data_IF_204847444521
#
_entry.id   IF_204847444521
#
_cell.length_a   1.000
_cell.length_b   1.000
_cell.length_c   1.000
_cell.angle_alpha   90.00
_cell.angle_beta   90.00
_cell.angle_gamma   90.00
#
_symmetry.space_group_name_H-M   'P 1'
#
loop_
_entity.id
_entity.type
_entity.pdbx_description
1 polymer ?
#
# COMPACT_ATOMS: atom_id res chain seq x y z
N UNK A 1 15.13 -9.99 27.88
CA UNK A 1 15.36 -8.83 26.86
C UNK A 1 15.82 -10.14 25.76
N UNK A 2 16.28 -11.68 26.03
CA UNK A 2 16.55 -12.85 25.23
C UNK A 2 15.21 -13.58 24.56
N UNK A 3 14.73 -13.79 26.21
CA UNK A 3 13.32 -14.74 25.58
C UNK A 3 11.84 -13.53 24.57
N UNK A 4 12.06 -12.20 24.67
CA UNK A 4 11.49 -11.61 24.19
C UNK A 4 12.07 -11.45 22.47
N UNK A 5 13.09 -11.94 22.30
CA UNK A 5 13.67 -12.16 20.80
C UNK A 5 13.44 -13.32 20.28
N UNK A 6 13.85 -14.31 21.30
CA UNK A 6 13.47 -15.95 21.12
C UNK A 6 11.63 -15.82 20.14
N UNK A 7 11.29 -15.27 20.81
CA UNK A 7 9.72 -15.15 20.47
C UNK A 7 9.57 -14.52 19.33
N UNK A 8 9.96 -13.23 18.75
CA UNK A 8 9.94 -12.46 17.68
C UNK A 8 10.67 -13.15 16.98
N UNK A 9 12.23 -14.22 16.75
CA UNK A 9 12.40 -14.49 15.85
C UNK A 9 12.05 -16.30 15.67
N UNK A 10 11.23 -16.78 16.55
CA UNK A 10 10.32 -18.01 16.13
C UNK A 10 9.08 -17.41 15.30
N UNK A 11 8.67 -16.32 15.76
CA UNK A 11 6.92 -15.49 14.53
C UNK A 11 7.77 -14.80 12.75
N UNK A 12 9.15 -14.79 13.03
CA UNK A 12 9.50 -14.25 11.67
C UNK A 12 10.20 -15.96 11.35
N UNK A 13 10.03 -17.02 12.06
CA UNK A 13 10.64 -18.46 10.93
C UNK A 13 12.00 -18.54 11.39
N UNK A 14 12.92 -17.20 11.69
CA UNK A 14 14.10 -17.28 11.16
C UNK A 14 15.20 -17.03 12.58
N UNK A 15 16.20 -17.74 13.00
CA UNK A 15 16.65 -17.36 13.86
C UNK A 15 18.34 -16.39 13.25
N UNK A 16 18.61 -15.48 13.98
CA UNK A 16 19.48 -14.60 13.47
C UNK A 16 20.69 -14.96 14.19
N UNK A 17 21.91 -15.06 13.65
CA UNK A 17 23.43 -15.67 13.70
C UNK A 17 23.93 -14.24 14.16
N UNK A 18 23.25 -13.32 13.85
CA UNK A 18 23.69 -11.87 14.47
C UNK A 18 22.42 -11.20 15.17
N UNK A 19 22.50 -11.42 16.64
CA UNK A 19 20.99 -10.64 17.18
C UNK A 19 20.90 -9.19 17.42
N UNK A 20 22.11 -8.54 17.22
CA UNK A 20 22.29 -7.63 17.22
C UNK A 20 21.79 -6.48 16.52
N UNK A 21 21.97 -7.29 14.59
CA UNK A 21 21.04 -6.64 14.16
C UNK A 21 19.45 -6.64 14.06
N UNK A 22 18.74 -7.46 14.93
CA UNK A 22 17.64 -7.96 15.18
C UNK A 22 17.09 -6.60 16.02
N UNK A 23 18.09 -6.24 17.55
CA UNK A 23 18.36 -5.66 18.04
C UNK A 23 18.23 -3.87 17.76
N UNK A 24 18.94 -3.64 16.47
CA UNK A 24 19.31 -2.68 15.57
C UNK A 24 17.64 -2.45 15.07
N UNK A 25 17.27 -3.08 14.20
CA UNK A 25 15.90 -3.00 13.54
C UNK A 25 15.18 -2.66 14.43
N UNK A 26 14.71 -3.39 15.75
CA UNK A 26 13.44 -2.84 16.45
C UNK A 26 13.89 -1.91 17.61
N UNK A 27 14.94 -0.95 17.64
CA UNK A 27 15.34 0.13 17.58
C UNK A 27 14.80 1.35 16.80
N UNK A 28 13.63 1.98 17.67
CA UNK A 28 13.47 3.14 16.79
C UNK A 28 14.00 4.25 17.57
N UNK A 29 14.06 5.87 16.64
CA UNK A 29 15.30 6.61 16.69
C UNK A 29 15.06 7.49 18.30
N UNK A 30 13.89 7.10 18.34
CA UNK A 30 13.78 7.94 20.12
C UNK A 30 14.46 8.07 21.11
N UNK A 31 14.68 6.28 21.56
CA UNK A 31 15.46 5.89 22.14
C UNK A 31 16.39 5.78 21.87
N UNK A 32 17.62 5.58 20.73
CA UNK A 32 18.59 5.68 20.55
C UNK A 32 19.49 7.29 20.50
N UNK A 33 18.52 8.53 20.14
CA UNK A 33 18.87 9.46 20.53
C UNK A 33 18.82 9.94 22.20
N UNK A 34 17.46 8.96 23.10
CA UNK A 34 17.78 9.57 24.57
C UNK A 34 18.82 8.56 24.67
N UNK A 35 19.73 7.59 24.11
CA UNK A 35 21.09 6.72 25.31
C UNK A 35 21.79 7.87 24.33
N UNK A 36 22.18 8.53 23.60
CA UNK A 36 23.43 9.16 23.34
C UNK A 36 23.40 10.98 24.11
N UNK A 37 21.86 10.94 24.49
CA UNK A 37 21.86 12.42 25.57
C UNK A 37 22.66 11.94 26.79
N UNK A 38 22.20 10.54 26.85
CA UNK A 38 22.27 9.95 28.52
C UNK A 38 23.81 9.07 28.27
N UNK A 39 24.46 9.18 27.42
CA UNK A 39 25.99 8.19 27.58
C UNK A 39 27.03 9.46 26.43
N UNK A 40 26.72 10.89 27.04
CA UNK A 40 27.62 12.00 26.57
C UNK A 40 28.83 11.57 26.93
N UNK A 41 29.78 10.65 25.97
CA UNK A 41 31.32 10.41 26.34
C UNK A 41 31.74 8.67 25.33
N UNK A 42 30.47 7.69 25.35
CA UNK A 42 30.96 6.84 25.20
C UNK A 42 30.52 6.11 23.65
N UNK A 43 31.08 6.74 22.67
CA UNK A 43 31.01 5.95 21.35
C UNK A 43 30.42 4.73 20.96
N UNK A 44 30.59 3.74 21.90
CA UNK A 44 30.05 2.45 21.68
C UNK A 44 28.81 2.20 22.43
N UNK A 45 28.28 3.50 22.97
CA UNK A 45 26.41 3.25 22.88
C UNK A 45 25.80 3.75 21.71
N UNK A 46 26.19 3.98 20.61
CA UNK A 46 25.80 4.21 19.67
C UNK A 46 25.54 3.01 18.49
N UNK A 47 24.99 2.12 19.57
CA UNK A 47 23.93 1.72 18.64
C UNK A 47 22.50 1.78 17.91
N UNK A 48 23.18 2.49 16.40
CA UNK A 48 22.26 3.04 15.97
C UNK A 48 21.00 2.74 15.72
N UNK A 49 20.26 3.73 15.71
CA UNK A 49 18.87 3.20 15.09
C UNK A 49 18.45 2.55 13.94
N UNK A 50 16.92 2.18 13.78
CA UNK A 50 16.61 1.51 12.54
C UNK A 50 16.60 2.16 11.05
N UNK A 51 16.54 3.27 11.02
CA UNK A 51 16.10 4.38 9.89
C UNK A 51 17.04 3.70 8.30
N UNK A 52 18.41 3.37 8.64
CA UNK A 52 19.00 2.83 7.89
C UNK A 52 19.03 1.28 7.21
N UNK A 53 18.43 0.65 8.19
CA UNK A 53 17.76 -0.76 7.97
C UNK A 53 16.57 -0.70 7.30
N UNK A 54 15.54 -0.04 7.11
CA UNK A 54 14.45 0.37 6.80
C UNK A 54 14.80 1.17 5.48
N UNK A 55 15.67 1.74 5.38
CA UNK A 55 16.13 1.85 4.06
C UNK A 55 16.64 0.57 3.42
N UNK A 56 17.01 -0.02 3.02
CA UNK A 56 17.88 -1.31 2.82
C UNK A 56 16.50 -2.41 2.81
N UNK A 57 15.56 -2.42 3.37
CA UNK A 57 14.63 -3.57 3.68
C UNK A 57 13.99 -2.79 2.64
N UNK A 58 13.53 -1.87 2.58
CA UNK A 58 12.35 -1.07 1.32
C UNK A 58 12.85 -1.75 0.27
N UNK A 59 14.07 -1.16 -0.01
CA UNK A 59 14.64 -1.83 -1.98
C UNK A 59 14.58 -3.28 -1.15
N UNK A 60 14.87 -4.07 -0.47
CA UNK A 60 14.96 -5.49 -0.51
C UNK A 60 13.67 -6.19 -1.23
N UNK A 61 12.63 -5.78 -0.57
CA UNK A 61 11.22 -6.17 -0.38
C UNK A 61 10.81 -5.78 -1.54
N UNK A 62 11.39 -4.97 -2.21
CA UNK A 62 10.78 -4.00 -3.56
C UNK A 62 12.03 -5.25 -4.36
N UNK A 63 12.37 -5.73 -4.52
CA UNK A 63 13.11 -6.70 -5.29
C UNK A 63 12.53 -7.61 -5.15
N UNK A 64 12.41 -8.43 -4.10
CA UNK A 64 11.92 -9.83 -4.06
C UNK A 64 10.58 -10.23 -4.15
N UNK A 65 9.54 -9.34 -4.00
CA UNK A 65 8.49 -9.07 -4.33
C UNK A 65 8.12 -9.21 -5.32
N UNK A 66 8.98 -7.69 -6.31
CA UNK A 66 8.98 -8.04 -8.08
C UNK A 66 9.51 -9.26 -8.79
N UNK A 67 10.11 -9.86 -8.84
CA UNK A 67 10.82 -10.72 -8.71
C UNK A 67 10.15 -12.32 -8.58
N UNK A 68 9.40 -11.83 -7.60
CA UNK A 68 8.43 -13.52 -7.13
C UNK A 68 7.25 -13.19 -8.59
N UNK A 69 6.42 -11.80 -8.38
CA UNK A 69 5.87 -11.36 -9.23
C UNK A 69 5.72 -11.92 -10.52
N UNK A 70 6.87 -10.96 -11.13
CA UNK A 70 7.27 -11.70 -12.44
C UNK A 70 7.17 -13.18 -12.86
N UNK A 71 7.80 -14.06 -12.05
CA UNK A 71 7.93 -15.47 -12.04
C UNK A 71 6.73 -16.12 -11.71
N UNK A 72 5.65 -15.90 -11.20
CA UNK A 72 4.46 -16.21 -10.91
C UNK A 72 3.41 -16.02 -11.80
N UNK A 73 3.52 -14.96 -12.27
CA UNK A 73 2.35 -14.16 -13.58
C UNK A 73 2.88 -13.30 -14.69
N UNK A 74 3.52 -14.57 -15.55
CA UNK A 74 3.96 -14.48 -16.66
C UNK A 74 3.38 -13.66 -17.60
N UNK A 75 1.98 -13.82 -17.49
CA UNK A 75 0.88 -13.60 -18.63
C UNK A 75 0.61 -11.98 -17.91
N UNK A 76 1.05 -11.58 -17.13
CA UNK A 76 0.56 -9.83 -16.85
C UNK A 76 1.37 -9.01 -17.24
N UNK A 77 0.82 -8.07 -17.49
CA UNK A 77 1.68 -7.05 -18.26
C UNK A 77 2.55 -6.17 -17.31
N UNK A 78 3.30 -5.03 -17.28
CA UNK A 78 4.04 -4.44 -16.36
C UNK A 78 3.26 -3.37 -15.77
N UNK A 79 2.35 -3.00 -16.12
CA UNK A 79 1.55 -2.24 -15.26
C UNK A 79 0.64 -2.75 -14.26
N UNK A 80 0.17 -4.14 -14.94
CA UNK A 80 -0.27 -4.90 -13.64
C UNK A 80 0.73 -5.37 -11.98
N UNK A 81 1.97 -5.88 -12.86
CA UNK A 81 2.91 -6.23 -12.11
C UNK A 81 3.46 -4.90 -10.94
N UNK A 82 3.29 -3.93 -11.57
CA UNK A 82 3.87 -2.56 -11.07
C UNK A 82 2.71 -2.03 -9.52
N UNK A 83 1.34 -2.34 -9.97
CA UNK A 83 0.13 -2.02 -9.37
C UNK A 83 -0.03 -2.69 -7.88
N UNK A 84 -0.04 -4.55 -8.75
CA UNK A 84 0.34 -5.63 -7.29
C UNK A 84 1.32 -5.13 -6.51
N UNK A 85 2.71 -4.89 -7.12
CA UNK A 85 3.64 -4.83 -6.28
C UNK A 85 3.42 -3.53 -4.83
N UNK A 86 2.75 -2.41 -5.82
CA UNK A 86 2.57 -1.29 -5.08
C UNK A 86 2.08 -1.81 -3.58
N UNK A 87 0.79 -2.59 -4.30
CA UNK A 87 -0.32 -2.57 -2.95
C UNK A 87 0.69 -3.50 -1.98
N UNK A 88 1.50 -4.73 -2.42
CA UNK A 88 1.97 -5.41 -1.45
C UNK A 88 3.28 -4.89 -0.92
N UNK A 89 3.84 -4.09 -1.09
CA UNK A 89 5.25 -3.46 0.27
C UNK A 89 4.51 -1.99 0.09
N UNK A 90 3.11 -1.79 0.28
CA UNK A 90 2.57 -0.65 0.54
C UNK A 90 2.90 -0.46 2.34
N UNK A 91 3.28 0.67 2.41
CA UNK A 91 3.09 0.85 4.42
C UNK A 91 1.70 0.27 4.85
N UNK A 92 0.27 0.56 4.30
CA UNK A 92 -0.83 -0.14 5.23
C UNK A 92 -0.48 -1.90 5.50
N UNK A 93 -0.14 -2.42 3.74
CA UNK A 93 -0.17 -3.96 4.05
C UNK A 93 0.96 -4.32 5.15
N UNK A 94 2.44 -3.68 5.13
CA UNK A 94 3.41 -3.73 5.93
C UNK A 94 3.11 -3.49 7.11
N UNK A 95 2.62 -2.57 7.60
CA UNK A 95 1.74 -2.56 8.88
C UNK A 95 0.89 -3.49 9.46
N UNK A 96 -0.22 -3.93 8.33
CA UNK A 96 -0.75 -5.36 8.44
C UNK A 96 -0.09 -6.73 8.86
N UNK A 97 0.79 -6.60 8.11
CA UNK A 97 2.23 -7.81 8.57
C UNK A 97 2.60 -7.60 9.82
N UNK A 98 3.00 -6.29 9.99
CA UNK A 98 4.30 -6.51 11.50
C UNK A 98 3.00 -6.76 12.91
N UNK A 99 1.30 -6.20 12.30
CA UNK A 99 0.46 -6.41 13.29
C UNK A 99 0.07 -8.16 13.70
N UNK A 100 0.39 -8.41 12.69
CA UNK A 100 0.14 -10.40 12.56
C UNK A 100 1.08 -10.92 13.08
N UNK A 101 2.35 -10.41 13.23
CA UNK A 101 3.62 -11.07 13.67
C UNK A 101 3.87 -10.55 15.62
N UNK A 102 2.89 -9.75 15.83
CA UNK A 102 2.92 -9.04 17.07
C UNK A 102 3.92 -7.82 17.12
N UNK A 103 4.68 -7.84 16.32
CA UNK A 103 5.85 -7.11 16.17
C UNK A 103 6.21 -5.30 16.75
N UNK A 104 4.80 -5.11 17.11
CA UNK A 104 4.86 -3.64 17.88
C UNK A 104 5.04 -3.84 19.65
N UNK A 105 5.22 -5.41 20.19
CA UNK A 105 5.39 -5.85 21.49
C UNK A 105 7.48 -5.75 21.66
N UNK A 106 7.50 -6.26 20.42
CA UNK A 106 8.97 -6.06 20.52
C UNK A 106 10.09 -4.86 20.46
N UNK A 107 8.92 -3.79 19.87
CA UNK A 107 9.90 -2.16 19.87
C UNK A 107 10.24 -1.75 21.02
N UNK A 108 11.55 -1.12 20.53
CA UNK A 108 12.50 -0.37 21.63
C UNK A 108 12.18 0.64 21.38
N UNK A 109 11.53 1.69 22.19
CA UNK A 109 10.88 2.95 21.85
C UNK A 109 11.09 3.89 23.39
N UNK A 110 11.75 5.37 23.23
CA UNK A 110 11.85 5.60 24.94
C UNK A 110 10.79 5.67 25.37
N UNK A 111 11.10 6.10 26.77
CA UNK A 111 9.74 5.71 27.72
C UNK A 111 8.33 6.90 27.28
N UNK A 112 8.85 7.73 26.92
CA UNK A 112 7.86 8.94 26.30
C UNK A 112 7.05 8.57 25.12
N UNK A 113 7.86 8.00 24.05
CA UNK A 113 7.06 7.54 23.08
C UNK A 113 6.52 6.12 23.27
N UNK A 114 6.98 5.29 24.23
CA UNK A 114 6.17 4.21 24.61
C UNK A 114 4.63 4.70 25.33
N UNK A 115 4.84 5.40 26.57
CA UNK A 115 3.64 6.14 26.42
C UNK A 115 2.49 6.89 25.81
N UNK A 116 2.91 7.25 24.63
CA UNK A 116 2.22 8.01 23.40
C UNK A 116 1.37 6.79 22.79
N UNK A 117 1.20 5.20 22.81
CA UNK A 117 0.86 4.96 21.77
C UNK A 117 1.81 4.36 20.99
N UNK A 118 2.90 4.33 20.61
CA UNK A 118 3.55 4.38 19.17
C UNK A 118 3.77 2.91 18.99
N UNK A 119 3.55 1.84 20.02
CA UNK A 119 3.99 0.82 19.15
C UNK A 119 2.52 0.42 18.41
N UNK A 120 1.45 0.97 18.52
CA UNK A 120 0.48 0.83 17.19
C UNK A 120 0.17 1.56 16.40
N UNK A 121 1.20 2.09 16.10
CA UNK A 121 0.85 3.01 15.18
C UNK A 121 1.42 2.82 14.01
N UNK A 122 0.73 2.58 12.98
CA UNK A 122 1.00 1.97 10.90
C UNK A 122 2.34 2.23 10.61
N UNK A 123 2.32 3.71 11.31
CA UNK A 123 4.02 4.31 10.17
C UNK A 123 5.15 3.38 10.91
N UNK A 124 5.11 3.15 11.73
CA UNK A 124 6.50 2.56 12.70
C UNK A 124 6.38 1.16 12.83
N UNK A 125 5.09 0.79 12.81
CA UNK A 125 4.90 -0.67 12.29
C UNK A 125 5.74 -1.15 10.68
N UNK A 126 5.13 -0.23 10.07
CA UNK A 126 5.58 -0.54 8.43
C UNK A 126 7.02 -0.47 8.39
N UNK A 127 7.82 1.15 9.14
CA UNK A 127 8.89 1.10 8.80
C UNK A 127 10.07 0.10 9.54
N UNK A 128 9.76 -0.20 10.68
CA UNK A 128 10.09 -1.47 11.76
C UNK A 128 10.26 -2.97 10.91
N UNK A 129 9.20 -2.85 10.46
CA UNK A 129 8.99 -4.63 9.76
C UNK A 129 9.94 -4.41 8.09
N UNK A 130 10.24 -2.97 7.50
CA UNK A 130 11.24 -2.94 6.86
C UNK A 130 12.39 -3.20 7.38
N UNK A 131 12.92 -2.18 8.14
CA UNK A 131 13.94 -2.56 8.78
C UNK A 131 14.38 -3.96 9.23
N UNK A 132 13.32 -4.82 9.89
CA UNK A 132 13.36 -6.41 10.31
C UNK A 132 13.50 -6.73 8.53
N UNK A 133 13.32 -6.85 7.96
CA UNK A 133 13.52 -7.18 6.27
C UNK A 133 15.47 -6.97 6.12
N UNK A 134 15.49 -5.52 6.36
CA UNK A 134 16.73 -5.21 5.98
C UNK A 134 17.99 -6.02 6.80
N UNK A 135 17.76 -6.15 8.09
CA UNK A 135 18.49 -6.82 9.16
C UNK A 135 18.72 -8.28 8.55
N UNK A 136 17.47 -9.07 8.42
CA UNK A 136 17.39 -10.06 7.36
C UNK A 136 18.04 -10.65 6.59
N UNK A 137 18.06 -9.99 5.75
CA UNK A 137 18.84 -9.83 4.44
C UNK A 137 20.52 -9.72 4.56
N UNK A 138 20.88 -8.35 5.92
CA UNK A 138 22.50 -8.71 5.98
C UNK A 138 22.35 -9.93 6.98
N UNK A 139 22.26 -10.40 7.69
CA UNK A 139 22.19 -11.86 8.29
C UNK A 139 22.53 -12.95 7.71
N UNK A 140 21.09 -13.19 6.23
CA UNK A 140 20.92 -14.33 5.66
C UNK A 140 21.13 -14.37 4.34
N UNK A 141 21.32 -13.05 3.90
CA UNK A 141 20.96 -12.78 2.35
C UNK A 141 19.16 -13.09 1.91
N UNK A 142 19.32 -12.73 0.51
CA UNK A 142 17.68 -12.80 -0.24
C UNK A 142 17.32 -13.86 0.22
N UNK A 143 17.86 -14.72 -0.05
CA UNK A 143 16.75 -16.51 0.25
C UNK A 143 15.83 -16.61 1.85
N UNK A 144 16.53 -15.95 2.28
CA UNK A 144 15.55 -16.08 3.62
C UNK A 144 14.76 -14.84 3.71
N UNK A 145 15.32 -13.78 2.80
CA UNK A 145 13.73 -12.74 2.52
C UNK A 145 12.75 -12.67 1.52
N UNK A 146 12.91 -13.75 0.73
CA UNK A 146 11.90 -14.71 -0.16
C UNK A 146 11.04 -15.52 0.44
N UNK A 147 11.84 -16.26 1.46
CA UNK A 147 11.11 -17.21 2.27
C UNK A 147 9.70 -16.40 3.05
N UNK A 148 10.45 -15.39 3.54
CA UNK A 148 9.53 -14.08 4.63
C UNK A 148 8.17 -13.63 3.54
N UNK A 149 8.97 -13.82 2.23
CA UNK A 149 8.02 -12.48 1.70
C UNK A 149 6.56 -13.49 1.23
N UNK A 150 7.26 -15.01 0.50
CA UNK A 150 6.32 -15.47 0.36
C UNK A 150 5.51 -15.93 1.15
N UNK A 151 5.56 -15.76 2.54
CA UNK A 151 4.71 -16.85 3.72
C UNK A 151 3.77 -15.63 4.33
N UNK A 152 4.21 -14.14 4.49
CA UNK A 152 3.87 -12.83 5.40
C UNK A 152 3.52 -12.01 4.28
N UNK A 153 4.06 -11.48 3.43
CA UNK A 153 3.63 -10.41 2.41
C UNK A 153 2.71 -10.84 1.38
N UNK A 154 3.30 -12.13 0.94
CA UNK A 154 2.13 -12.14 -0.69
C UNK A 154 1.22 -13.24 -0.35
N UNK A 155 1.23 -14.33 0.49
CA UNK A 155 0.36 -15.16 0.64
C UNK A 155 -0.92 -14.81 -0.01
N UNK A 156 -1.77 -15.01 0.84
CA UNK A 156 -2.93 -15.02 0.44
C UNK A 156 -3.68 -13.52 -0.45
N UNK A 157 -2.74 -12.63 -0.37
CA UNK A 157 -2.67 -11.18 -0.61
C UNK A 157 -2.70 -11.08 -2.17
N UNK A 158 -1.48 -11.58 -2.61
CA UNK A 158 -1.75 -12.05 -3.99
C UNK A 158 -2.18 -12.38 -4.89
N UNK A 159 -3.60 -13.63 -4.22
CA UNK A 159 -4.53 -14.13 -4.85
C UNK A 159 -6.01 -13.04 -4.90
N UNK A 160 -5.84 -12.24 -3.87
CA UNK A 160 -6.92 -11.43 -3.78
C UNK A 160 -6.76 -10.22 -4.69
N UNK A 161 -5.48 -9.49 -4.98
CA UNK A 161 -4.97 -8.79 -5.84
C UNK A 161 -5.42 -9.44 -7.64
N UNK A 162 -4.82 -10.36 -7.03
CA UNK A 162 -5.07 -11.11 -8.96
C UNK A 162 -6.75 -11.15 -9.16
N UNK A 163 -7.25 -11.69 -8.12
CA UNK A 163 -9.15 -11.52 -8.21
C UNK A 163 -9.28 -10.19 -8.60
N UNK A 164 -9.00 -9.47 -8.13
CA UNK A 164 -9.58 -7.90 -8.35
C UNK A 164 -8.80 -7.31 -9.26
N UNK A 165 -7.64 -7.28 -10.16
CA UNK A 165 -7.49 -6.96 -11.58
C UNK A 165 -8.18 -8.23 -12.63
N UNK A 166 -8.67 -8.95 -12.45
CA UNK A 166 -9.30 -9.99 -13.36
C UNK A 166 -10.82 -9.27 -13.65
N UNK A 167 -11.53 -9.32 -12.44
CA UNK A 167 -12.28 -8.14 -12.09
C UNK A 167 -12.60 -6.99 -12.55
N UNK A 168 -11.26 -6.06 -13.29
CA UNK A 168 -11.45 -4.95 -14.17
C UNK A 168 -11.12 -3.66 -12.79
N UNK A 169 -10.88 -4.03 -11.62
CA UNK A 169 -10.26 -3.35 -10.93
C UNK A 169 -9.37 -2.52 -10.46
N UNK A 170 -9.18 -1.43 -10.34
CA UNK A 170 -8.20 -0.13 -11.09
C UNK A 170 -7.42 -0.70 -8.84
N UNK A 171 -7.31 -1.64 -8.86
CA UNK A 171 -6.62 -1.36 -7.56
C UNK A 171 -5.77 -0.07 -6.92
N UNK A 172 -6.98 0.01 -6.48
CA UNK A 172 -6.80 1.81 -5.89
C UNK A 172 -6.22 2.93 -6.84
N UNK A 173 -6.24 2.80 -7.87
CA UNK A 173 -5.71 4.05 -8.63
C UNK A 173 -7.19 4.07 -10.01
N UNK A 174 -8.08 4.17 -9.39
CA UNK A 174 -9.26 4.39 -9.89
C UNK A 174 -9.74 5.54 -10.97
N UNK A 175 -8.50 6.65 -10.36
CA UNK A 175 -8.62 7.80 -11.41
C UNK A 175 -7.82 7.95 -12.87
N UNK A 176 -6.91 6.80 -12.87
CA UNK A 176 -5.79 6.47 -13.69
C UNK A 176 -6.43 5.62 -14.63
N UNK A 177 -6.97 4.53 -14.12
CA UNK A 177 -8.16 3.79 -14.89
C UNK A 177 -9.00 4.41 -15.57
N UNK A 178 -9.95 5.13 -14.84
CA UNK A 178 -11.18 5.95 -15.60
C UNK A 178 -10.43 6.99 -16.75
N UNK A 179 -9.09 7.42 -16.66
CA UNK A 179 -8.85 7.97 -17.64
C UNK A 179 -8.77 7.47 -18.73
N UNK A 180 -7.66 6.22 -18.55
CA UNK A 180 -7.36 5.06 -20.08
C UNK A 180 -8.74 4.69 -20.54
N UNK A 181 -9.67 4.27 -20.19
CA UNK A 181 -10.91 3.94 -20.05
C UNK A 181 -11.35 5.01 -21.36
N UNK A 182 -11.37 6.49 -21.13
CA UNK A 182 -12.29 7.16 -21.19
C UNK A 182 -11.32 7.38 -22.75
N UNK A 183 -9.74 7.42 -22.04
CA UNK A 183 -9.14 7.63 -23.28
C UNK A 183 -9.28 6.45 -24.45
N UNK A 184 -9.30 5.54 -24.53
CA UNK A 184 -9.43 4.20 -25.47
C UNK A 184 -10.83 4.59 -25.82
N UNK A 185 -11.64 4.81 -25.49
CA UNK A 185 -13.36 5.35 -26.19
C UNK A 185 -12.96 6.26 -26.76
N UNK A 186 -12.35 7.20 -26.90
CA UNK A 186 -12.20 8.58 -27.79
C UNK A 186 -12.63 9.59 -27.00
N UNK A 187 -14.00 9.36 -25.72
CA UNK A 187 -14.84 9.93 -25.16
C UNK A 187 -14.32 11.18 -24.81
N UNK A 188 -13.17 11.73 -24.28
CA UNK A 188 -12.17 12.96 -23.52
C UNK A 188 -12.26 12.51 -22.54
N UNK A 189 -11.82 13.26 -21.29
CA UNK A 189 -10.87 13.57 -19.83
C UNK A 189 -11.91 13.77 -18.90
N UNK A 190 -11.47 12.84 -17.27
CA UNK A 190 -11.94 12.69 -16.65
C UNK A 190 -11.74 14.11 -15.53
N UNK A 191 -12.96 15.06 -15.24
CA UNK A 191 -12.82 15.93 -14.22
C UNK A 191 -13.51 16.07 -13.37
N UNK A 192 -12.41 16.65 -11.99
CA UNK A 192 -13.37 16.28 -10.44
C UNK A 192 -13.54 17.44 -10.21
N UNK A 193 -14.22 17.30 -9.34
CA UNK A 193 -14.55 18.89 -8.74
C UNK A 193 -15.07 18.95 -7.24
N UNK A 194 -15.11 19.40 -6.57
CA UNK A 194 -15.37 19.17 -4.78
C UNK A 194 -16.60 19.93 -4.84
N UNK A 195 -17.42 19.20 -4.63
CA UNK A 195 -19.03 19.24 -4.55
C UNK A 195 -19.22 20.52 -2.85
N UNK A 196 -18.75 19.32 -2.03
CA UNK A 196 -19.20 19.79 -0.33
C UNK A 196 -17.75 19.55 0.48
N UNK A 197 -17.68 19.99 1.40
CA UNK A 197 -16.82 19.64 2.64
C UNK A 197 -17.29 19.79 3.69
N UNK A 198 -17.49 19.05 4.72
CA UNK A 198 -17.65 18.98 5.74
C UNK A 198 -17.82 18.07 6.89
N UNK A 199 -17.71 18.74 8.25
CA UNK A 199 -17.03 17.76 9.24
C UNK A 199 -16.38 18.70 10.33
N UNK A 200 -15.31 18.14 11.40
CA UNK A 200 -14.48 19.16 11.79
C UNK A 200 -13.02 18.64 11.14
N UNK A 201 -12.16 19.38 11.39
CA UNK A 201 -11.30 19.54 10.99
C UNK A 201 -10.09 18.01 11.12
N UNK A 202 -9.75 17.34 12.30
CA UNK A 202 -10.11 15.94 12.27
C UNK A 202 -10.99 14.84 11.66
N UNK A 203 -12.07 15.34 11.45
CA UNK A 203 -12.88 14.67 10.58
C UNK A 203 -13.64 15.10 9.64
N UNK A 204 -12.63 15.19 8.72
CA UNK A 204 -13.24 16.22 7.44
C UNK A 204 -13.65 14.99 6.31
N UNK A 205 -14.81 15.18 5.78
CA UNK A 205 -15.23 14.54 4.47
C UNK A 205 -15.48 15.46 3.74
N UNK A 206 -14.80 14.62 2.28
CA UNK A 206 -15.45 15.59 0.67
C UNK A 206 -16.02 14.60 -0.01
N UNK A 207 -16.90 15.33 -0.67
CA UNK A 207 -17.77 15.16 -1.34
C UNK A 207 -17.31 15.42 -3.27
N UNK A 208 -16.81 14.40 -3.94
CA UNK A 208 -16.02 15.08 -5.38
C UNK A 208 -17.64 14.40 -6.52
N UNK A 209 -17.50 14.97 -7.64
CA UNK A 209 -17.90 14.73 -8.43
C UNK A 209 -17.38 14.66 -9.50
N UNK A 210 -17.12 13.50 -10.16
CA UNK A 210 -16.20 13.27 -11.82
C UNK A 210 -17.59 13.25 -12.79
N UNK A 211 -16.39 13.98 -13.56
CA UNK A 211 -17.18 14.48 -15.36
C UNK A 211 -16.62 14.36 -16.36
N UNK A 212 -17.87 14.31 -17.49
CA UNK A 212 -16.71 14.03 -18.68
C UNK A 212 -16.83 15.59 -18.83
N UNK A 213 -15.17 15.70 -19.18
CA UNK A 213 -15.15 16.58 -20.60
C UNK A 213 -14.74 16.65 -21.77
N UNK A 214 -15.02 16.65 -22.76
CA UNK A 214 -15.10 16.76 -24.00
C UNK A 214 -14.24 17.13 -24.57
N UNK A 215 -13.29 16.52 -26.01
CA UNK A 215 -11.88 17.40 -26.61
C UNK A 215 -12.05 19.05 -26.67
N UNK A 216 -13.73 19.13 -26.99
CA UNK A 216 -14.01 20.77 -26.87
C UNK A 216 -15.35 20.65 -26.24
N UNK A 217 -15.54 22.09 -25.65
CA UNK A 217 -16.88 21.91 -25.28
C UNK A 217 -16.61 21.91 -23.65
N UNK A 218 -17.47 22.53 -23.20
CA UNK A 218 -17.67 22.43 -21.58
C UNK A 218 -18.32 21.09 -20.67
N UNK A 219 -17.62 20.51 -19.98
CA UNK A 219 -17.93 19.18 -19.08
C UNK A 219 -19.45 19.19 -18.80
N UNK A 220 -19.62 17.73 -19.50
CA UNK A 220 -20.78 17.29 -19.40
C UNK A 220 -21.97 17.02 -17.78
N UNK A 221 -22.46 16.17 -18.13
CA UNK A 221 -23.51 15.90 -16.93
C UNK A 221 -22.68 14.93 -16.76
N UNK A 222 -22.82 14.90 -14.51
CA UNK A 222 -21.86 14.24 -13.46
C UNK A 222 -22.11 12.62 -14.13
N UNK A 223 -20.55 11.65 -13.95
CA UNK A 223 -20.70 10.61 -14.29
C UNK A 223 -20.63 9.59 -12.89
N UNK A 224 -20.22 9.94 -11.97
CA UNK A 224 -20.66 9.56 -10.50
C UNK A 224 -20.05 10.42 -9.58
N UNK A 225 -20.55 10.42 -8.08
CA UNK A 225 -20.25 11.27 -7.02
C UNK A 225 -19.22 10.34 -6.40
N UNK A 226 -17.99 10.71 -5.94
CA UNK A 226 -17.41 9.90 -4.04
C UNK A 226 -17.49 10.65 -3.49
N UNK A 227 -17.11 9.78 -2.10
CA UNK A 227 -16.65 10.14 -0.83
C UNK A 227 -15.15 10.15 -0.06
N UNK A 228 -14.88 10.77 0.86
CA UNK A 228 -13.20 10.46 1.57
C UNK A 228 -13.28 11.30 2.15
N UNK A 229 -12.51 10.61 3.57
CA UNK A 229 -11.61 11.54 4.48
C UNK A 229 -10.59 12.44 4.21
N UNK A 230 -9.96 12.65 2.73
CA UNK A 230 -9.36 13.63 2.00
C UNK A 230 -9.92 13.73 0.41
N UNK A 231 -9.42 14.57 0.23
CA UNK A 231 -10.13 14.69 -1.55
C UNK A 231 -9.58 14.23 -2.28
N UNK A 232 -8.20 13.09 -2.21
CA UNK A 232 -7.59 12.59 -2.86
C UNK A 232 -8.42 10.92 -3.21
N UNK A 233 -8.82 10.51 -1.88
CA UNK A 233 -9.87 9.62 -1.34
C UNK A 233 -10.97 9.68 -1.90
N UNK A 234 -11.64 10.76 -1.91
CA UNK A 234 -12.86 10.78 -2.45
C UNK A 234 -12.96 10.96 -4.18
N UNK A 235 -12.10 11.45 -4.79
CA UNK A 235 -11.24 11.43 -6.28
C UNK A 235 -11.74 9.72 -6.81
N UNK A 236 -11.22 9.07 -5.78
CA UNK A 236 -10.43 7.54 -6.37
C UNK A 236 -12.06 6.90 -5.87
N UNK A 237 -12.97 7.24 -5.42
CA UNK A 237 -14.42 6.54 -5.19
C UNK A 237 -14.75 7.15 -6.02
N UNK A 238 -15.25 8.63 -6.18
CA UNK A 238 -15.73 9.12 -7.72
C UNK A 238 -14.89 8.14 -9.14
N UNK A 239 -14.26 8.18 -9.27
CA UNK A 239 -13.69 7.34 -10.31
C UNK A 239 -14.20 5.80 -10.24
N UNK A 240 -14.10 5.05 -9.23
CA UNK A 240 -14.54 3.81 -9.44
C UNK A 240 -15.98 3.49 -9.37
N UNK A 241 -16.74 4.77 -9.13
CA UNK A 241 -18.52 4.35 -9.26
C UNK A 241 -18.38 4.88 -10.48
N UNK A 242 -17.91 5.38 -11.22
CA UNK A 242 -17.64 5.89 -12.38
C UNK A 242 -17.60 4.50 -13.32
N UNK A 243 -16.52 3.66 -13.37
CA UNK A 243 -16.06 2.87 -13.76
C UNK A 243 -17.29 2.00 -13.90
N UNK A 244 -17.51 1.33 -12.67
CA UNK A 244 -18.57 0.56 -12.13
C UNK A 244 -20.10 1.17 -13.29
N UNK A 245 -20.27 2.06 -13.28
CA UNK A 245 -21.67 2.85 -14.12
C UNK A 245 -21.25 2.53 -15.55
N UNK A 246 -19.96 2.64 -16.39
CA UNK A 246 -19.50 2.59 -17.38
C UNK A 246 -19.61 1.52 -17.68
N UNK A 247 -18.90 0.28 -17.17
CA UNK A 247 -18.84 -0.91 -17.38
C UNK A 247 -20.23 -2.01 -17.53
N UNK A 248 -21.44 -1.57 -16.15
CA UNK A 248 -22.91 -1.74 -16.76
C UNK A 248 -23.54 -1.00 -17.66
N UNK A 249 -23.12 -0.10 -18.79
CA UNK A 249 -23.69 0.30 -19.43
C UNK A 249 -23.25 -0.20 -20.89
N UNK A 250 -21.83 -0.70 -20.61
CA UNK A 250 -21.11 -1.62 -22.31
C UNK A 250 -22.28 -2.96 -22.08
N UNK A 251 -22.24 -3.76 -20.94
CA UNK A 251 -22.96 -5.07 -21.42
C UNK A 251 -24.65 -4.90 -21.69
N UNK A 252 -24.91 -4.18 -22.14
CA UNK A 252 -26.35 -4.21 -22.14
C UNK A 252 -26.60 -4.62 -23.81
N UNK A 253 -26.92 -5.79 -23.76
CA UNK A 253 -27.35 -6.37 -25.64
C UNK A 253 -27.83 -5.49 -26.26
N UNK A 254 -27.30 -4.90 -27.30
CA UNK A 254 -27.94 -4.21 -27.95
C UNK A 254 -29.44 -3.81 -28.37
N UNK A 255 -30.07 -2.64 -28.10
CA UNK A 255 -31.35 -2.46 -28.41
C UNK A 255 -31.59 -2.43 -30.06
N UNK A 256 -32.03 -3.34 -30.88
CA UNK A 256 -32.05 -3.04 -32.19
C UNK A 256 -32.86 -2.57 -32.32
N UNK A 257 -32.39 -1.35 -33.35
CA UNK A 257 -33.14 -0.54 -34.72
C UNK A 257 -34.17 -1.49 -35.48
N UNK A 258 -35.63 -1.44 -34.81
CA UNK A 258 -36.82 -1.67 -35.50
C UNK A 258 -36.74 -0.72 -36.87
N UNK A 259 -36.40 -1.55 -38.32
CA UNK A 259 -36.46 -1.18 -38.92
C UNK A 259 -38.07 -0.62 -39.50
N UNK A 260 -38.36 0.27 -39.76
CA UNK A 260 -40.35 0.25 -40.15
C UNK A 260 -40.07 0.45 -41.74
N UNK A 261 -39.81 -0.83 -42.39
CA UNK A 261 -40.55 -0.73 -43.71
C UNK A 261 -42.05 -0.36 -44.07
N UNK A 262 -41.86 1.32 -44.65
CA UNK A 262 -43.48 1.19 -45.21
C UNK A 262 -43.69 0.86 -46.16
N UNK A 263 -44.78 -0.17 -46.39
CA UNK A 263 -45.29 -0.50 -47.33
C UNK A 263 -46.24 0.71 -48.46
N UNK A 264 -45.47 0.81 -49.59
CA UNK A 264 -46.65 1.47 -50.26
C UNK A 264 -45.76 0.43 -51.90
#
# INVERSE_FOLDING_TARGET
MEAALVELEAALGHDFASPELLVRALTHRSLANQRALDDAGDESAAAGDNERLEFLGDAVLGLVVGEALFLLHPEWQEGELTRVRAQLVSRKHMAEVAAAIGLGNHLRLSRGEDRSGLRSKGTVLSNTMEAVIGALFLDSGLESVRVFARRYVMGEAVEHLARELRSGAALGNYKSALQEHLQAAKAGTPVYRVKSESGPDHRKRFLVEVRLKPAEGEPGKPLARGTGSTKKHAEQDAARRALLRLDLAGDSPGGGKKEKQARQ
#
